data_IF_563566087683
#
_entry.id   IF_563566087683
#
_cell.length_a   1.000
_cell.length_b   1.000
_cell.length_c   1.000
_cell.angle_alpha   90.00
_cell.angle_beta   90.00
_cell.angle_gamma   90.00
#
_symmetry.space_group_name_H-M   'P 1'
#
loop_
_entity.id
_entity.type
_entity.pdbx_description
1 polymer ?
#
# COMPACT_ATOMS: atom_id res chain seq x y z
N UNK A 1 -2.51 -14.14 0.86
CA UNK A 1 -2.79 -14.05 1.65
C UNK A 1 -4.43 -13.24 1.75
N UNK A 2 -5.00 -13.31 2.89
CA UNK A 2 -6.13 -12.78 3.11
C UNK A 2 -6.17 -11.56 4.44
N UNK A 3 -7.18 -10.77 4.46
CA UNK A 3 -6.97 -10.07 5.41
C UNK A 3 -8.60 -9.35 5.80
N UNK A 4 -8.60 -9.31 6.92
CA UNK A 4 -10.56 -9.00 7.19
C UNK A 4 -10.27 -7.97 8.05
N UNK A 5 -9.43 -6.86 8.40
CA UNK A 5 -9.57 -5.94 10.01
C UNK A 5 -9.94 -4.92 9.16
N UNK A 6 -10.53 -4.03 9.30
CA UNK A 6 -9.96 -2.34 9.29
C UNK A 6 -8.96 -1.56 9.80
N UNK A 7 -8.18 -2.24 9.68
CA UNK A 7 -6.71 -1.12 10.67
C UNK A 7 -5.95 -1.67 9.30
N UNK A 8 -5.28 -0.65 8.93
CA UNK A 8 -3.70 -0.31 8.05
C UNK A 8 -2.39 -1.10 9.35
N UNK A 9 -2.20 -1.88 8.18
CA UNK A 9 -0.84 -2.89 8.74
C UNK A 9 0.05 -2.70 7.35
N UNK A 10 1.31 -3.25 7.67
CA UNK A 10 2.37 -3.69 6.45
C UNK A 10 1.51 -4.72 5.77
N UNK A 11 2.03 -4.28 4.44
CA UNK A 11 1.13 -5.43 3.62
C UNK A 11 1.85 -7.30 4.20
N UNK A 12 1.07 -7.94 4.10
CA UNK A 12 1.37 -9.24 4.18
C UNK A 12 1.79 -9.55 6.01
N UNK A 13 1.82 -8.39 6.87
CA UNK A 13 2.16 -8.20 7.98
C UNK A 13 3.73 -8.61 8.05
N UNK A 14 4.71 -8.30 7.08
CA UNK A 14 5.93 -8.49 6.64
C UNK A 14 6.58 -7.44 6.53
N UNK A 15 7.54 -7.08 7.50
CA UNK A 15 8.51 -6.00 7.53
C UNK A 15 9.85 -5.59 6.50
N UNK A 16 9.74 -7.12 5.75
CA UNK A 16 10.41 -7.07 4.69
C UNK A 16 9.60 -5.94 3.38
N UNK A 17 8.21 -5.47 3.77
CA UNK A 17 7.52 -5.13 2.26
C UNK A 17 7.96 -3.10 2.63
N UNK A 18 8.86 -2.97 2.74
CA UNK A 18 9.64 -1.78 2.92
C UNK A 18 10.66 -1.53 1.87
N UNK A 19 10.92 -0.25 0.99
CA UNK A 19 11.64 0.59 0.94
C UNK A 19 12.69 1.36 1.51
N UNK A 20 13.62 1.48 1.82
CA UNK A 20 14.56 1.91 2.33
C UNK A 20 15.58 3.30 1.42
N UNK A 21 15.43 4.24 1.74
CA UNK A 21 15.93 5.73 1.23
C UNK A 21 16.97 6.52 2.08
N UNK A 22 17.87 6.72 1.80
CA UNK A 22 18.75 7.97 1.96
C UNK A 22 19.05 8.93 1.92
N UNK A 23 18.37 10.26 2.10
CA UNK A 23 18.49 11.15 1.89
C UNK A 23 19.08 12.52 2.61
N UNK A 24 20.17 12.87 1.80
CA UNK A 24 20.99 14.12 2.24
C UNK A 24 20.72 15.03 2.14
N UNK A 25 19.69 15.64 1.09
CA UNK A 25 18.69 17.03 1.22
C UNK A 25 17.49 16.86 1.24
N UNK A 26 16.91 17.35 1.88
CA UNK A 26 15.40 17.62 1.78
C UNK A 26 14.52 18.29 0.70
N UNK A 27 15.07 18.50 -0.05
CA UNK A 27 14.71 19.32 -1.64
C UNK A 27 14.49 18.87 -2.67
N UNK A 28 14.71 17.38 -2.40
CA UNK A 28 14.22 16.84 -3.73
C UNK A 28 13.06 15.73 -3.10
N UNK A 29 12.40 15.47 -4.51
CA UNK A 29 10.59 14.80 -4.08
C UNK A 29 11.74 13.16 -4.68
N UNK A 30 10.93 12.57 -3.84
CA UNK A 30 11.02 10.83 -3.75
C UNK A 30 9.37 11.07 -4.59
N UNK A 31 9.30 10.20 -5.60
CA UNK A 31 7.65 9.87 -6.27
C UNK A 31 7.62 8.21 -6.17
N UNK A 32 6.43 7.62 -4.77
CA UNK A 32 6.68 6.27 -4.60
C UNK A 32 5.34 6.09 -4.55
N UNK A 33 5.47 4.93 -5.57
CA UNK A 33 4.15 4.10 -5.58
C UNK A 33 3.79 2.66 -5.61
N UNK A 34 3.04 2.13 -4.87
CA UNK A 34 2.63 0.95 -4.16
C UNK A 34 1.49 0.16 -5.29
N UNK A 35 1.86 -1.07 -5.85
CA UNK A 35 0.44 -1.50 -7.04
C UNK A 35 0.30 -2.59 -6.77
N UNK A 36 -0.90 -3.57 -6.16
CA UNK A 36 -1.55 -4.96 -5.39
C UNK A 36 -2.89 -4.98 -6.77
N UNK A 37 -3.12 -6.36 -6.76
CA UNK A 37 -3.61 -7.04 -6.96
C UNK A 37 -4.49 -7.60 -5.91
N UNK A 38 -6.06 -7.82 -6.04
CA UNK A 38 -6.53 -7.75 -4.76
C UNK A 38 -7.70 -8.54 -5.39
N UNK A 39 -8.36 -9.65 -4.47
CA UNK A 39 -9.76 -10.04 -4.99
C UNK A 39 -10.74 -9.34 -3.74
N UNK A 40 -11.77 -8.55 -3.88
CA UNK A 40 -12.71 -8.82 -2.98
C UNK A 40 -14.20 -9.44 -3.48
N UNK A 41 -14.95 -9.77 -2.38
CA UNK A 41 -15.95 -10.46 -2.24
C UNK A 41 -17.16 -9.76 -1.50
N UNK A 42 -18.45 -10.03 -1.87
CA UNK A 42 -20.11 -9.76 -1.09
C UNK A 42 -19.88 -8.21 -0.32
N UNK A 43 -19.67 -7.41 -1.04
CA UNK A 43 -19.99 -5.92 -0.93
C UNK A 43 -18.79 -5.22 -0.04
N UNK A 44 -17.66 -6.41 -0.24
CA UNK A 44 -16.54 -5.68 0.38
C UNK A 44 -15.44 -4.37 -0.19
N UNK A 45 -14.04 -4.52 0.41
CA UNK A 45 -13.22 -3.98 -0.14
C UNK A 45 -11.78 -3.52 0.43
N UNK A 46 -11.01 -3.37 -0.76
CA UNK A 46 -9.92 -3.35 0.15
C UNK A 46 -8.70 -2.36 0.07
N UNK A 47 -8.34 -1.32 0.96
CA UNK A 47 -7.71 -0.03 0.14
C UNK A 47 -5.91 -1.06 0.60
N UNK A 48 -4.93 -0.12 -0.41
CA UNK A 48 -4.04 -0.02 -0.02
C UNK A 48 -3.17 1.41 0.04
N UNK A 49 -2.43 1.64 0.94
CA UNK A 49 -1.04 3.26 0.85
C UNK A 49 0.49 2.50 0.90
N UNK A 50 0.85 3.42 1.12
CA UNK A 50 2.21 3.93 1.39
C UNK A 50 2.31 4.15 3.14
N UNK A 51 2.99 3.79 3.92
CA UNK A 51 3.79 4.79 5.15
C UNK A 51 4.92 4.98 5.22
N UNK A 52 5.16 6.52 5.02
CA UNK A 52 6.43 7.20 5.30
C UNK A 52 6.73 6.84 6.74
N UNK A 53 7.77 6.62 6.92
CA UNK A 53 8.10 6.05 8.61
C UNK A 53 7.55 4.96 9.57
N UNK A 54 6.24 4.46 8.64
CA UNK A 54 4.87 4.58 9.25
C UNK A 54 4.67 3.10 8.90
N UNK A 55 4.16 2.29 9.81
CA UNK A 55 3.22 0.90 9.19
C UNK A 55 1.72 0.61 9.34
N UNK A 56 1.40 2.37 9.82
CA UNK A 56 -0.37 1.80 10.14
C UNK A 56 -0.39 3.55 10.05
N UNK A 57 0.08 4.16 9.68
CA UNK A 57 -0.22 5.31 9.24
C UNK A 57 0.06 5.65 7.85
N UNK A 58 -0.81 5.94 7.36
CA UNK A 58 -0.92 6.17 5.49
C UNK A 58 -0.22 7.31 5.09
N UNK A 59 0.38 7.69 4.11
CA UNK A 59 1.34 9.19 4.13
C UNK A 59 1.09 9.11 2.25
N UNK A 60 0.54 10.35 1.47
CA UNK A 60 -0.19 10.25 0.36
C UNK A 60 -1.35 9.82 -0.01
N UNK A 61 -1.72 9.20 -1.19
CA UNK A 61 -2.96 8.63 -1.57
C UNK A 61 -3.28 7.81 -1.89
N UNK A 62 -4.18 6.81 -1.35
CA UNK A 62 -4.74 5.70 -0.83
C UNK A 62 -5.77 4.84 -2.07
N UNK A 63 -5.41 3.98 -3.05
CA UNK A 63 -5.73 3.42 -3.70
C UNK A 63 -6.75 2.35 -3.18
N UNK A 64 -8.06 2.63 -3.32
CA UNK A 64 -9.42 1.27 -3.07
C UNK A 64 -9.93 0.80 -4.68
N UNK A 65 -9.79 -0.59 -4.20
CA UNK A 65 -10.78 -1.80 -4.87
C UNK A 65 -11.99 -2.15 -3.81
N UNK A 66 -13.33 -2.06 -4.70
CA UNK A 66 -14.36 -2.14 -3.43
C UNK A 66 -15.47 -2.57 -4.60
N UNK A 67 -16.30 -4.01 -4.09
CA UNK A 67 -17.21 -4.78 -4.79
C UNK A 67 -18.94 -3.81 -4.09
N UNK A 68 -19.19 -3.03 -4.61
CA UNK A 68 -20.51 -2.73 -4.12
C UNK A 68 -21.50 -3.68 -3.55
N UNK A 69 -21.67 -4.84 -4.58
CA UNK A 69 -22.78 -5.75 -4.10
C UNK A 69 -22.18 -7.03 -3.96
N UNK A 70 -23.25 -7.92 -4.07
CA UNK A 70 -23.08 -9.63 -4.37
C UNK A 70 -22.08 -9.94 -5.08
N UNK A 71 -21.28 -10.57 -5.47
CA UNK A 71 -20.16 -11.15 -6.12
C UNK A 71 -19.02 -10.84 -5.90
N UNK A 72 -17.52 -10.89 -7.05
CA UNK A 72 -16.77 -10.91 -6.68
C UNK A 72 -15.88 -9.84 -7.37
N UNK A 73 -14.57 -8.98 -7.54
CA UNK A 73 -13.93 -7.80 -8.02
C UNK A 73 -12.63 -8.41 -7.60
N UNK A 74 -11.60 -8.22 -8.89
CA UNK A 74 -10.31 -8.49 -8.60
C UNK A 74 -9.98 -7.75 -9.97
N UNK A 75 -9.06 -6.92 -9.19
CA UNK A 75 -8.18 -5.95 -9.72
C UNK A 75 -7.23 -5.44 -9.32
N UNK A 76 -5.95 -4.77 -10.26
CA UNK A 76 -5.01 -3.98 -9.49
C UNK A 76 -5.14 -2.63 -9.11
N UNK A 77 -4.60 -2.39 -8.48
CA UNK A 77 -5.02 -0.73 -7.87
C UNK A 77 -3.74 -0.35 -7.46
N UNK A 78 -3.30 1.04 -7.56
CA UNK A 78 -1.92 1.76 -6.84
C UNK A 78 -1.98 2.93 -6.49
N UNK A 79 -1.78 2.63 -5.25
CA UNK A 79 -1.39 3.87 -4.56
C UNK A 79 -0.08 4.88 -4.63
N UNK A 80 0.01 6.36 -4.39
CA UNK A 80 0.76 6.90 -4.72
C UNK A 80 1.30 8.13 -3.29
N UNK A 81 2.41 8.43 -3.41
CA UNK A 81 3.36 9.07 -2.28
C UNK A 81 3.80 9.54 -3.09
N UNK A 82 4.11 11.11 -3.32
CA UNK A 82 4.98 12.18 -3.64
C UNK A 82 5.12 13.61 -3.03
N UNK A 83 6.34 13.38 -2.19
CA UNK A 83 6.70 14.49 -1.20
C UNK A 83 8.63 14.51 -1.12
N UNK A 84 9.08 15.45 -0.41
CA UNK A 84 10.16 16.35 0.13
C UNK A 84 10.28 14.94 1.19
N UNK A 85 11.30 13.81 1.58
CA UNK A 85 10.80 12.64 2.15
C UNK A 85 11.37 13.43 3.81
N UNK A 86 12.48 14.26 3.71
CA UNK A 86 13.03 14.64 4.76
C UNK A 86 14.38 14.01 4.81
N UNK A 87 15.67 15.22 5.36
CA UNK A 87 16.79 14.56 5.71
C UNK A 87 17.12 13.36 6.81
N UNK A 88 17.98 12.08 6.09
CA UNK A 88 18.42 10.94 6.55
C UNK A 88 17.57 9.92 6.26
N UNK A 89 17.50 8.87 7.18
CA UNK A 89 16.99 7.74 6.90
C UNK A 89 15.74 7.47 6.31
N UNK A 90 14.64 7.72 5.35
CA UNK A 90 13.34 7.24 5.27
C UNK A 90 13.06 5.41 4.78
N UNK A 91 12.01 5.01 5.33
CA UNK A 91 11.21 3.97 4.96
C UNK A 91 9.53 4.23 4.64
N UNK A 92 9.86 3.67 3.62
CA UNK A 92 8.26 4.02 2.44
C UNK A 92 7.66 1.98 2.49
N UNK A 93 6.37 1.94 3.62
CA UNK A 93 6.21 0.79 3.72
C UNK A 93 5.16 0.63 2.90
N UNK A 94 4.49 -0.65 2.14
CA UNK A 94 3.64 -0.67 1.98
C UNK A 94 2.41 -1.20 2.75
N UNK A 95 1.52 -0.71 2.87
CA UNK A 95 0.18 -1.08 3.86
C UNK A 95 -1.28 -1.69 3.05
N UNK A 96 -1.82 -2.11 3.66
CA UNK A 96 -2.96 -2.81 3.16
C UNK A 96 -4.16 -2.67 4.25
N UNK A 97 -5.14 -2.64 4.21
CA UNK A 97 -6.31 -2.99 5.10
C UNK A 97 -8.30 -3.51 4.50
N UNK A 98 -8.80 -4.04 4.90
CA UNK A 98 -10.21 -4.71 4.25
C UNK A 98 -11.00 -3.51 5.04
N UNK A 99 -11.72 -3.12 4.30
CA UNK A 99 -12.84 -2.15 4.28
C UNK A 99 -14.16 -2.22 5.20
N UNK A 100 -14.18 -3.31 4.78
CA UNK A 100 -15.57 -4.13 6.12
C UNK A 100 -15.03 -5.56 6.83
N UNK A 101 -15.16 -5.21 8.26
CA UNK A 101 -14.28 -5.78 8.89
C UNK A 101 -15.38 -7.03 8.97
N UNK A 102 -14.58 -8.35 9.41
CA UNK A 102 -15.09 -9.40 9.34
C UNK A 102 -15.53 -10.06 7.83
N UNK A 103 -15.39 -9.33 7.12
CA UNK A 103 -15.00 -9.99 5.51
C UNK A 103 -13.59 -10.41 5.19
N UNK A 104 -13.16 -11.53 4.20
CA UNK A 104 -11.84 -11.38 3.94
C UNK A 104 -11.98 -10.81 2.85
N UNK A 105 -10.67 -10.14 2.30
CA UNK A 105 -10.01 -9.99 1.21
C UNK A 105 -8.73 -10.11 1.15
N UNK A 106 -8.30 -11.06 -0.55
CA UNK A 106 -7.38 -11.70 -0.56
C UNK A 106 -6.22 -10.48 -1.61
N UNK A 107 -5.05 -10.71 -0.91
CA UNK A 107 -4.15 -9.80 -1.52
C UNK A 107 -3.07 -11.09 -2.26
N UNK A 108 -2.83 -10.77 -3.55
CA UNK A 108 -1.42 -11.60 -4.17
C UNK A 108 -0.31 -11.03 -3.98
N UNK A 109 0.54 -11.99 -4.13
CA UNK A 109 1.85 -11.51 -3.88
C UNK A 109 2.77 -12.05 -4.31
N UNK A 110 2.78 -12.38 -5.70
CA UNK A 110 3.63 -12.79 -6.63
C UNK A 110 4.21 -11.32 -7.15
N UNK A 111 5.48 -11.37 -7.77
CA UNK A 111 6.10 -10.56 -8.22
C UNK A 111 5.42 -9.20 -9.44
N UNK A 112 4.33 -10.30 -10.26
CA UNK A 112 3.61 -9.08 -11.01
C UNK A 112 2.07 -8.56 -10.64
N UNK A 113 2.15 -9.23 -8.77
CA UNK A 113 0.82 -8.50 -8.39
C UNK A 113 1.18 -7.63 -7.37
N UNK A 114 2.07 -7.92 -7.02
CA UNK A 114 2.30 -6.66 -5.90
C UNK A 114 4.05 -5.71 -6.30
N UNK A 115 3.86 -4.68 -5.99
CA UNK A 115 5.55 -4.36 -6.48
C UNK A 115 5.31 -2.64 -5.80
N UNK A 116 6.21 -2.60 -4.91
CA UNK A 116 6.69 -1.10 -4.10
C UNK A 116 7.75 -0.29 -4.72
N UNK A 117 7.58 0.60 -5.74
CA UNK A 117 8.50 1.25 -5.96
C UNK A 117 8.84 2.45 -5.57
N UNK A 118 10.23 3.01 -5.59
CA UNK A 118 10.34 4.84 -5.68
C UNK A 118 11.05 5.21 -6.93
N UNK A 119 11.37 6.57 -7.11
CA UNK A 119 11.90 7.17 -8.21
C UNK A 119 12.50 8.61 -7.50
N UNK A 120 13.31 9.06 -7.93
CA UNK A 120 13.72 10.36 -7.23
C UNK A 120 14.93 10.48 -8.50
N UNK A 121 15.01 12.08 -8.48
CA UNK A 121 16.11 12.81 -9.38
C UNK A 121 17.36 12.49 -8.62
N UNK A 122 17.88 12.01 -9.22
CA UNK A 122 19.69 11.72 -9.33
C UNK A 122 21.15 12.94 -9.17
#
# INVERSE_FOLDING_TARGET
>A
WTYSTEVLRQSRATAGNTLMTLCGLAEEYIDTSFTQYSKVVNANGSVIAIGKNSTTLQSGQFARNQQPTSGQQEITVTAFYKDPPGVGINNFNSLEYCVTGGLSTTFYGTENEMCLRAEWAA
#
